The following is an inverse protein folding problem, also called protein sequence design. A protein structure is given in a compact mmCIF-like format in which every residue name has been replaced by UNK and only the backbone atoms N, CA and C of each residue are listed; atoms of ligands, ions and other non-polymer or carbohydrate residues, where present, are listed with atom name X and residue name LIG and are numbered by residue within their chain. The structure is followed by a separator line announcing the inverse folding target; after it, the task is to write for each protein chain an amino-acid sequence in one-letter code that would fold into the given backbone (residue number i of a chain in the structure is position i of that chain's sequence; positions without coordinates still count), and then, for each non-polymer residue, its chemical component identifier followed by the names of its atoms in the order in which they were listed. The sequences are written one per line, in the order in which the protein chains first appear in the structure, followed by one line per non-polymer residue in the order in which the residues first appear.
data_IF_917192815450
#
_entry.id   IF_917192815450
#
_cell.length_a   1.000
_cell.length_b   1.000
_cell.length_c   1.000
_cell.angle_alpha   90.00
_cell.angle_beta   90.00
_cell.angle_gamma   90.00
#
_symmetry.space_group_name_H-M   'P 1'
#
loop_
_entity.id
_entity.type
_entity.pdbx_description
1 polymer ?
#
# COMPACT_ATOMS: atom_id res chain seq x y z
N UNK A 1 -35.17 57.83 -71.38
CA UNK A 1 -35.94 57.49 -69.78
C UNK A 1 -35.81 56.20 -69.46
N UNK A 2 -34.81 55.46 -69.24
CA UNK A 2 -34.93 53.76 -68.63
C UNK A 2 -35.01 54.03 -67.42
N UNK A 3 -36.19 53.46 -67.08
CA UNK A 3 -36.14 53.12 -65.71
C UNK A 3 -36.07 51.48 -65.32
N UNK A 4 -34.88 51.89 -63.74
CA UNK A 4 -34.29 50.69 -63.76
C UNK A 4 -35.26 50.16 -62.49
N UNK A 5 -35.40 48.53 -62.36
CA UNK A 5 -36.04 47.84 -61.66
C UNK A 5 -35.55 47.10 -60.90
N UNK A 6 -35.02 47.91 -59.11
CA UNK A 6 -34.44 46.62 -58.42
C UNK A 6 -34.88 45.84 -57.92
N UNK A 7 -34.46 44.52 -58.18
CA UNK A 7 -35.38 43.39 -57.82
C UNK A 7 -35.05 43.34 -55.88
N UNK A 8 -35.59 42.84 -54.82
CA UNK A 8 -35.90 42.78 -53.64
C UNK A 8 -35.51 41.80 -53.41
N UNK A 9 -34.26 41.43 -52.78
CA UNK A 9 -33.51 40.48 -52.42
C UNK A 9 -34.33 39.78 -50.64
N UNK A 10 -34.91 38.88 -50.91
CA UNK A 10 -35.70 38.37 -49.58
C UNK A 10 -34.46 37.45 -49.00
N UNK A 11 -33.98 37.71 -47.82
CA UNK A 11 -33.28 37.11 -46.89
C UNK A 11 -34.22 36.35 -45.93
N UNK A 12 -34.30 35.18 -46.38
CA UNK A 12 -34.90 33.87 -45.28
C UNK A 12 -33.58 33.91 -44.26
N UNK A 13 -34.17 34.35 -43.00
CA UNK A 13 -33.61 33.85 -41.88
C UNK A 13 -34.21 32.34 -41.13
N UNK A 14 -33.26 31.80 -41.33
CA UNK A 14 -33.49 30.15 -40.96
C UNK A 14 -33.12 30.70 -39.33
N UNK A 15 -34.04 30.79 -38.11
CA UNK A 15 -33.58 30.43 -36.63
C UNK A 15 -33.44 29.03 -36.73
N UNK A 16 -32.25 29.09 -36.60
CA UNK A 16 -31.32 27.81 -35.49
C UNK A 16 -32.09 27.86 -34.22
N UNK A 17 -33.26 27.29 -33.74
CA UNK A 17 -33.16 26.89 -32.55
C UNK A 17 -32.64 25.83 -32.35
N UNK A 18 -31.62 26.12 -30.73
CA UNK A 18 -30.69 25.33 -30.68
C UNK A 18 -30.95 23.77 -30.09
N UNK A 19 -30.71 22.47 -30.52
CA UNK A 19 -31.29 21.41 -30.24
C UNK A 19 -31.26 20.94 -28.74
N UNK A 20 -32.53 21.18 -28.30
CA UNK A 20 -32.06 20.34 -26.51
C UNK A 20 -31.73 19.37 -27.13
N UNK A 21 -29.76 19.18 -26.58
CA UNK A 21 -29.10 17.81 -26.43
C UNK A 21 -30.15 16.93 -25.18
N UNK A 22 -30.75 16.10 -25.59
CA UNK A 22 -30.97 14.39 -24.93
C UNK A 22 -30.29 14.32 -23.56
N UNK A 23 -30.53 14.67 -22.34
CA UNK A 23 -30.13 14.57 -21.50
C UNK A 23 -29.30 13.15 -21.86
N UNK A 24 -28.50 12.19 -21.65
CA UNK A 24 -27.73 11.12 -22.33
C UNK A 24 -28.60 10.71 -20.90
N UNK A 25 -29.45 9.26 -20.76
CA UNK A 25 -29.86 8.41 -20.03
C UNK A 25 -28.62 7.74 -19.61
N UNK A 26 -29.12 8.01 -18.02
CA UNK A 26 -28.02 6.92 -17.18
C UNK A 26 -28.03 5.58 -17.49
N UNK A 27 -26.57 5.12 -18.10
CA UNK A 27 -27.06 3.27 -18.35
C UNK A 27 -27.67 2.88 -17.37
N UNK A 28 -28.38 1.66 -17.57
CA UNK A 28 -29.08 1.20 -16.65
C UNK A 28 -27.95 0.24 -15.97
N UNK A 29 -27.91 -0.10 -15.09
CA UNK A 29 -26.81 -0.45 -14.08
C UNK A 29 -26.76 -2.13 -14.68
N UNK A 30 -26.00 -2.65 -15.18
CA UNK A 30 -25.65 -4.03 -15.77
C UNK A 30 -25.74 -4.92 -14.53
N UNK A 31 -26.65 -5.55 -14.62
CA UNK A 31 -27.02 -6.62 -13.32
C UNK A 31 -25.92 -7.62 -13.27
N UNK A 32 -25.18 -7.65 -13.10
CA UNK A 32 -23.81 -8.30 -12.95
C UNK A 32 -24.07 -9.28 -11.98
N UNK A 33 -23.88 -10.76 -11.80
CA UNK A 33 -23.82 -11.46 -11.24
C UNK A 33 -22.43 -11.33 -9.52
N UNK A 34 -22.94 -11.76 -8.16
CA UNK A 34 -21.81 -11.07 -7.51
C UNK A 34 -20.39 -11.20 -7.70
N UNK A 35 -20.26 -13.11 -8.63
CA UNK A 35 -18.72 -13.18 -9.01
C UNK A 35 -18.65 -12.55 -10.09
N UNK A 36 -19.45 -12.16 -10.90
CA UNK A 36 -18.50 -11.04 -12.22
C UNK A 36 -18.38 -9.80 -11.60
N UNK A 37 -19.09 -9.45 -10.91
CA UNK A 37 -19.00 -7.69 -10.22
C UNK A 37 -17.48 -8.39 -9.18
N UNK A 38 -17.00 -9.21 -8.61
CA UNK A 38 -16.31 -9.50 -7.56
C UNK A 38 -15.00 -9.48 -8.52
N UNK A 39 -15.07 -10.39 -9.66
CA UNK A 39 -14.15 -10.12 -10.48
C UNK A 39 -13.70 -9.14 -11.21
N UNK A 40 -14.62 -8.29 -11.31
CA UNK A 40 -14.43 -6.54 -12.31
C UNK A 40 -13.47 -5.94 -11.11
N UNK A 41 -14.05 -5.98 -9.66
CA UNK A 41 -13.93 -5.24 -8.98
C UNK A 41 -12.11 -5.35 -8.78
N UNK A 42 -11.55 -6.65 -8.46
CA UNK A 42 -10.33 -7.61 -8.25
C UNK A 42 -9.24 -6.75 -9.43
N UNK A 43 -10.18 -7.05 -10.51
CA UNK A 43 -9.52 -6.82 -12.11
C UNK A 43 -9.18 -5.23 -11.59
N UNK A 44 -9.88 -4.79 -11.84
CA UNK A 44 -10.01 -2.84 -11.66
C UNK A 44 -8.86 -2.18 -10.61
N UNK A 45 -9.09 -3.06 -9.35
CA UNK A 45 -8.08 -2.55 -7.85
C UNK A 45 -6.54 -3.21 -8.75
N UNK A 46 -6.16 -4.44 -8.99
CA UNK A 46 -5.23 -4.84 -9.93
C UNK A 46 -4.17 -3.88 -10.64
N UNK A 47 -5.05 -3.30 -11.44
CA UNK A 47 -3.97 -2.18 -12.45
C UNK A 47 -3.69 -1.10 -11.79
N UNK A 48 -4.14 -0.21 -10.43
CA UNK A 48 -3.77 0.44 -9.82
C UNK A 48 -1.99 0.14 -8.92
N UNK A 49 -2.00 -1.43 -9.21
CA UNK A 49 -0.84 -1.73 -8.98
C UNK A 49 0.21 -2.14 -9.92
N UNK A 50 -0.41 -2.24 -10.78
CA UNK A 50 0.16 -3.12 -12.29
C UNK A 50 0.54 -1.28 -13.24
N UNK A 51 -0.49 -1.23 -13.86
CA UNK A 51 -0.70 -0.12 -15.53
C UNK A 51 -0.20 1.02 -14.42
N UNK A 52 -0.63 1.08 -12.84
CA UNK A 52 -0.45 2.28 -12.19
C UNK A 52 0.70 2.47 -11.38
N UNK A 53 1.67 1.06 -11.61
CA UNK A 53 3.55 1.49 -10.82
C UNK A 53 4.10 2.76 -11.24
N UNK A 54 4.83 2.74 -10.33
CA UNK A 54 5.86 3.75 -10.71
C UNK A 54 7.08 2.99 -12.15
N UNK A 55 7.55 3.60 -12.84
CA UNK A 55 8.44 3.07 -13.84
C UNK A 55 9.78 2.59 -13.28
N UNK A 56 10.17 2.87 -12.90
CA UNK A 56 11.95 2.67 -12.84
C UNK A 56 11.36 1.42 -11.31
N UNK A 57 11.10 1.72 -10.44
CA UNK A 57 10.97 1.16 -9.15
C UNK A 57 9.98 -0.26 -8.98
N UNK A 58 8.85 0.01 -9.86
CA UNK A 58 7.78 -1.06 -10.14
C UNK A 58 6.87 -0.71 -8.92
N UNK A 59 6.97 -0.34 -7.85
CA UNK A 59 6.19 -0.49 -7.12
C UNK A 59 4.79 0.94 -6.85
N UNK A 60 3.98 0.37 -5.86
CA UNK A 60 2.45 0.99 -5.99
C UNK A 60 2.67 2.87 -5.75
N UNK A 61 2.61 3.85 -6.44
CA UNK A 61 2.57 5.39 -5.88
C UNK A 61 2.03 5.11 -4.80
N UNK A 62 2.27 6.59 -3.89
CA UNK A 62 1.61 6.46 -3.00
C UNK A 62 -0.23 7.20 -3.22
N UNK A 63 0.66 8.06 -4.34
CA UNK A 63 -1.46 8.68 -4.47
C UNK A 63 -0.93 8.69 -5.92
N UNK A 64 -3.02 8.57 -7.15
CA UNK A 64 -2.79 8.71 -8.17
C UNK A 64 -3.89 10.10 -8.20
N UNK A 65 -3.43 10.62 -8.97
CA UNK A 65 -4.24 11.87 -9.61
C UNK A 65 -4.49 11.82 -10.87
N UNK A 66 -6.06 11.86 -10.59
CA UNK A 66 -7.31 11.02 -12.20
C UNK A 66 -6.48 11.95 -13.38
N UNK A 67 -6.81 13.54 -12.58
CA UNK A 67 -6.37 14.74 -13.63
C UNK A 67 -5.47 14.89 -14.28
N UNK A 68 -4.38 14.30 -13.43
CA UNK A 68 -2.59 14.10 -13.58
C UNK A 68 -2.19 15.44 -13.21
N UNK A 69 -2.72 15.67 -12.32
CA UNK A 69 -1.84 17.47 -12.25
C UNK A 69 -1.47 16.61 -10.38
N UNK A 70 -0.08 16.98 -10.79
CA UNK A 70 0.74 16.52 -9.24
C UNK A 70 1.10 17.77 -8.60
N UNK A 71 0.43 18.87 -8.05
CA UNK A 71 0.60 20.22 -7.33
C UNK A 71 2.30 20.30 -6.48
N UNK A 72 2.22 18.68 -6.00
CA UNK A 72 3.17 18.61 -4.89
C UNK A 72 4.37 17.93 -5.35
N UNK A 73 4.23 17.69 -6.45
CA UNK A 73 5.63 17.05 -7.61
C UNK A 73 5.69 15.76 -7.06
N UNK A 74 4.73 14.79 -6.76
CA UNK A 74 4.90 13.72 -6.20
C UNK A 74 4.20 12.41 -7.02
N UNK A 75 4.54 12.39 -8.46
CA UNK A 75 4.18 11.72 -9.48
C UNK A 75 4.80 10.49 -9.28
N UNK A 76 5.95 10.61 -8.75
CA UNK A 76 7.38 9.48 -8.26
C UNK A 76 7.06 9.15 -7.37
N UNK A 77 6.38 9.23 -6.08
CA UNK A 77 6.30 9.02 -5.04
C UNK A 77 5.76 7.78 -4.58
N UNK A 78 6.17 6.81 -3.70
CA UNK A 78 6.38 5.72 -3.53
C UNK A 78 6.12 5.00 -2.04
N UNK A 79 5.43 3.98 -1.99
CA UNK A 79 5.16 3.87 -0.41
C UNK A 79 5.80 2.52 -0.01
N UNK A 80 6.25 2.71 0.96
CA UNK A 80 6.53 1.01 1.32
C UNK A 80 5.49 -0.30 1.74
N UNK A 81 4.59 0.61 2.76
CA UNK A 81 3.68 -0.29 3.32
C UNK A 81 2.69 -0.52 2.19
N UNK A 82 2.19 0.24 1.15
CA UNK A 82 1.12 0.34 0.47
C UNK A 82 1.21 -0.95 -1.01
N UNK A 83 2.93 -0.69 -1.24
CA UNK A 83 3.52 -1.23 -1.99
C UNK A 83 3.95 -2.62 -1.57
N UNK A 84 3.86 -2.76 -0.24
CA UNK A 84 4.19 -4.25 0.27
C UNK A 84 2.22 -5.03 0.59
N UNK A 85 1.01 -4.08 0.09
CA UNK A 85 0.07 -4.92 -0.82
C UNK A 85 0.05 -5.14 -1.70
N UNK A 86 0.55 -3.86 -2.53
CA UNK A 86 0.74 -4.18 -4.21
C UNK A 86 1.54 -5.56 -4.47
N UNK A 87 2.67 -6.16 -3.90
CA UNK A 87 2.86 -7.01 -4.22
C UNK A 87 2.00 -8.33 -3.75
N UNK A 88 1.31 -8.38 -2.82
CA UNK A 88 0.58 -9.11 -2.80
C UNK A 88 -0.48 -9.28 -4.22
N UNK A 89 -1.15 -8.07 -4.32
CA UNK A 89 -2.22 -8.10 -5.10
C UNK A 89 -1.14 -8.65 -6.89
N UNK A 90 0.07 -8.88 -6.93
CA UNK A 90 0.73 -9.31 -8.16
C UNK A 90 0.28 -10.42 -8.39
N UNK A 91 0.56 -11.52 -7.03
CA UNK A 91 0.38 -12.66 -6.78
C UNK A 91 -1.41 -13.00 -7.29
N UNK A 92 -1.59 -12.65 -6.56
CA UNK A 92 -3.53 -12.16 -6.99
C UNK A 92 -3.59 -12.49 -8.43
N UNK A 93 -3.01 -11.50 -9.00
CA UNK A 93 -2.98 -10.97 -10.16
C UNK A 93 -2.39 -12.11 -11.42
N UNK A 94 -1.47 -12.89 -10.74
CA UNK A 94 -0.91 -14.27 -11.39
C UNK A 94 -2.37 -15.06 -11.37
N UNK A 95 -2.38 -15.66 -10.13
CA UNK A 95 -3.53 -16.80 -9.86
C UNK A 95 -4.75 -16.27 -10.49
N UNK A 96 -5.20 -15.25 -11.02
CA UNK A 96 -6.15 -14.43 -11.11
C UNK A 96 -6.48 -14.71 -13.34
N UNK A 97 -5.20 -14.96 -13.38
CA UNK A 97 -4.95 -15.08 -14.79
C UNK A 97 -5.34 -13.15 -15.56
N UNK A 98 -4.92 -12.51 -14.82
CA UNK A 98 -5.11 -10.94 -15.21
C UNK A 98 -3.38 -11.07 -15.90
N UNK A 99 -2.07 -11.41 -15.51
CA UNK A 99 -1.06 -11.51 -16.07
C UNK A 99 -0.67 -12.80 -15.80
N UNK A 100 0.73 -12.90 -16.43
CA UNK A 100 0.99 -14.44 -16.74
C UNK A 100 1.76 -14.86 -15.61
N UNK A 101 2.49 -16.08 -15.30
CA UNK A 101 3.22 -15.57 -13.96
C UNK A 101 4.86 -15.13 -14.44
N UNK A 102 4.83 -15.71 -15.71
CA UNK A 102 6.30 -14.88 -16.33
C UNK A 102 6.25 -13.32 -15.60
N UNK A 103 5.46 -12.70 -16.71
CA UNK A 103 5.15 -11.19 -16.12
C UNK A 103 4.91 -10.72 -14.64
N UNK A 104 4.46 -11.25 -14.05
CA UNK A 104 4.22 -11.06 -12.63
C UNK A 104 5.91 -11.14 -11.91
N UNK A 105 6.69 -12.81 -12.17
CA UNK A 105 7.84 -12.85 -11.54
C UNK A 105 8.62 -11.76 -12.09
N UNK A 106 8.56 -11.43 -13.41
CA UNK A 106 9.81 -10.24 -13.61
C UNK A 106 9.20 -8.80 -13.01
N UNK A 107 8.17 -8.39 -12.72
CA UNK A 107 7.53 -6.98 -12.23
C UNK A 107 7.90 -7.22 -10.77
N UNK A 108 8.26 -8.37 -9.89
CA UNK A 108 8.24 -8.85 -8.73
C UNK A 108 9.82 -8.83 -8.55
N UNK A 109 10.78 -8.91 -9.51
CA UNK A 109 12.32 -9.08 -9.46
C UNK A 109 12.96 -7.22 -9.94
N UNK A 110 11.64 -6.71 -10.48
CA UNK A 110 12.37 -4.64 -10.50
C UNK A 110 11.97 -4.72 -9.07
N UNK A 111 10.91 -4.76 -8.62
CA UNK A 111 10.45 -4.61 -7.23
C UNK A 111 12.01 -5.08 -6.02
N UNK A 112 12.26 -6.76 -6.31
CA UNK A 112 13.01 -6.43 -5.30
C UNK A 112 14.39 -5.93 -5.55
N UNK A 113 14.64 -5.74 -6.71
CA UNK A 113 16.07 -5.08 -7.27
C UNK A 113 15.85 -3.47 -6.18
N UNK A 114 14.89 -2.75 -6.11
CA UNK A 114 14.82 -1.69 -6.34
C UNK A 114 14.93 -1.62 -4.40
N UNK A 115 14.35 -2.31 -4.15
CA UNK A 115 14.60 -2.96 -2.38
C UNK A 115 15.75 -2.74 -2.00
N UNK A 116 16.57 -3.46 -2.99
CA UNK A 116 18.14 -4.31 -2.46
C UNK A 116 18.99 -2.93 -2.56
N UNK A 117 18.58 -1.95 -3.34
CA UNK A 117 19.44 -0.49 -3.74
C UNK A 117 19.11 0.80 -3.41
N UNK A 118 17.64 0.91 -2.67
CA UNK A 118 16.42 1.99 -1.94
C UNK A 118 17.31 1.91 -0.77
N UNK A 119 17.42 3.31 -0.22
CA UNK A 119 17.50 4.18 1.06
C UNK A 119 17.02 2.84 2.15
N UNK A 120 17.93 2.43 2.99
CA UNK A 120 17.39 1.79 4.37
C UNK A 120 17.92 1.79 5.80
N UNK A 121 17.46 1.85 6.71
CA UNK A 121 17.77 2.67 7.78
C UNK A 121 17.63 1.43 8.89
N UNK A 122 18.51 0.90 9.50
CA UNK A 122 18.93 -0.43 10.42
C UNK A 122 17.43 -1.95 9.82
N UNK A 123 17.62 -1.97 8.24
CA UNK A 123 17.40 -2.46 7.86
C UNK A 123 15.90 -2.09 7.31
N UNK A 124 15.34 -1.26 7.93
CA UNK A 124 13.41 -0.63 7.53
C UNK A 124 13.87 0.18 6.72
N UNK A 125 13.25 0.50 5.75
CA UNK A 125 12.49 1.09 4.44
C UNK A 125 11.99 2.14 5.14
N UNK A 126 12.50 3.29 4.67
CA UNK A 126 11.17 4.83 4.96
C UNK A 126 9.72 4.72 4.52
N UNK A 127 9.04 5.58 4.76
CA UNK A 127 7.38 5.48 4.55
C UNK A 127 7.58 5.85 3.41
N UNK A 128 8.12 6.57 2.84
CA UNK A 128 8.26 7.26 1.00
C UNK A 128 9.75 7.44 0.73
N UNK A 129 9.71 6.56 -1.12
CA UNK A 129 10.78 7.00 -1.42
C UNK A 129 10.95 7.91 -2.81
N UNK A 130 11.50 8.77 -3.00
CA UNK A 130 11.41 8.71 -5.53
C UNK A 130 11.46 7.97 -5.40
N UNK A 131 10.59 7.03 -6.45
CA UNK A 131 10.68 5.94 -6.84
C UNK A 131 11.82 5.78 -7.82
N UNK A 132 12.12 7.10 -8.77
CA UNK A 132 12.90 6.66 -9.65
C UNK A 132 14.82 6.57 -9.35
N UNK A 133 14.97 7.14 -7.67
CA UNK A 133 16.20 7.06 -7.39
C UNK A 133 16.56 6.63 -6.02
N UNK A 134 15.23 5.81 -5.58
CA UNK A 134 15.53 5.03 -4.05
C UNK A 134 15.59 5.57 -2.92
N UNK A 135 15.74 7.15 -3.52
CA UNK A 135 16.47 8.12 -2.48
C UNK A 135 14.69 8.45 -1.13
N UNK A 136 14.86 8.38 0.01
CA UNK A 136 13.73 9.03 1.22
C UNK A 136 13.39 9.89 0.57
N UNK A 137 11.85 10.35 0.46
CA UNK A 137 10.78 11.01 0.66
C UNK A 137 10.78 11.39 1.92
N UNK A 138 11.21 12.24 3.09
CA UNK A 138 10.58 12.44 4.20
C UNK A 138 9.07 12.71 4.14
N UNK A 139 8.54 12.05 5.35
CA UNK A 139 6.50 12.28 5.33
C UNK A 139 6.50 13.46 6.26
N UNK A 140 7.62 13.72 7.45
CA UNK A 140 7.62 15.06 8.05
C UNK A 140 9.31 15.41 7.91
N UNK A 141 9.55 16.88 8.88
CA UNK A 141 11.40 16.63 9.20
C UNK A 141 11.54 15.71 10.13
N UNK A 142 10.97 15.14 10.74
CA UNK A 142 11.37 14.22 11.27
C UNK A 142 11.33 12.64 11.24
N UNK A 143 10.59 12.33 10.45
CA UNK A 143 10.57 11.34 9.77
C UNK A 143 10.97 11.22 8.02
N UNK A 144 11.94 11.32 8.41
CA UNK A 144 13.11 10.98 7.35
C UNK A 144 13.98 9.76 7.53
N UNK A 145 13.46 8.41 7.93
CA UNK A 145 14.62 7.36 8.13
C UNK A 145 13.76 5.90 8.22
N UNK A 146 13.77 4.98 8.52
CA UNK A 146 13.54 3.77 8.86
C UNK A 146 12.43 3.86 9.61
N UNK A 147 10.73 3.04 8.64
CA UNK A 147 9.46 2.95 8.88
C UNK A 147 9.86 1.66 9.27
N UNK A 148 9.37 0.54 10.60
CA UNK A 148 9.30 -0.41 11.17
C UNK A 148 8.07 -0.74 10.85
N UNK A 149 6.83 -0.23 10.99
CA UNK A 149 5.32 -0.46 10.65
C UNK A 149 4.84 -0.53 8.93
N UNK A 150 5.49 0.33 8.22
CA UNK A 150 5.37 0.19 6.70
C UNK A 150 6.09 -0.54 6.29
N UNK A 151 7.60 -0.75 6.86
CA UNK A 151 8.56 -2.47 6.22
C UNK A 151 7.84 -2.99 6.88
N UNK A 152 7.21 -3.82 7.84
CA UNK A 152 6.22 -5.13 8.29
C UNK A 152 5.64 -5.05 7.23
N UNK A 153 4.63 -4.17 6.65
CA UNK A 153 3.57 -4.40 5.80
C UNK A 153 4.51 -5.10 4.37
N UNK A 154 5.92 -4.31 4.18
CA UNK A 154 6.31 -4.65 2.67
C UNK A 154 7.15 -6.45 3.48
N UNK A 155 7.76 -6.49 4.01
CA UNK A 155 7.97 -7.65 4.39
C UNK A 155 6.89 -8.87 4.17
N UNK A 156 5.69 -8.84 4.85
CA UNK A 156 4.61 -9.76 4.94
C UNK A 156 4.41 -9.80 3.15
N UNK A 157 4.57 -8.60 2.35
CA UNK A 157 4.34 -8.91 0.87
C UNK A 157 5.25 -10.14 0.51
N UNK A 158 6.29 -9.86 0.85
CA UNK A 158 7.73 -10.32 0.80
C UNK A 158 7.92 -11.63 0.68
N UNK A 159 7.61 -12.31 2.12
CA UNK A 159 7.23 -13.40 2.57
C UNK A 159 5.92 -14.14 1.68
N UNK A 160 5.19 -13.49 0.97
CA UNK A 160 4.52 -14.41 0.28
C UNK A 160 4.88 -14.39 -0.81
N UNK A 161 5.41 -13.64 -1.68
CA UNK A 161 6.62 -14.10 -2.98
C UNK A 161 7.65 -15.21 -2.57
N UNK A 162 8.13 -15.36 -1.50
CA UNK A 162 9.13 -16.35 -0.67
C UNK A 162 8.29 -17.41 -0.84
N UNK A 163 7.12 -17.52 -0.46
CA UNK A 163 6.64 -18.63 -0.45
C UNK A 163 5.50 -19.45 -1.69
N UNK A 164 5.78 -18.48 -2.62
CA UNK A 164 4.83 -18.71 -3.49
C UNK A 164 5.86 -18.84 -4.74
N UNK A 165 7.01 -18.71 -4.82
CA UNK A 165 8.02 -19.23 -5.70
C UNK A 165 9.22 -20.14 -5.36
N UNK A 166 9.13 -20.36 -4.09
CA UNK A 166 10.42 -21.28 -3.44
C UNK A 166 10.18 -22.82 -3.83
N UNK A 167 9.59 -23.37 -4.57
CA UNK A 167 9.39 -24.23 -5.48
C UNK A 167 9.15 -24.71 -6.90
N UNK A 168 9.50 -23.68 -7.22
CA UNK A 168 9.79 -23.28 -8.74
C UNK A 168 10.82 -23.25 -9.42
N UNK A 169 11.09 -22.82 -10.94
CA UNK A 169 12.22 -22.68 -11.51
C UNK A 169 13.55 -21.91 -10.67
N UNK A 170 14.13 -21.86 -11.63
CA UNK A 170 15.71 -21.25 -11.27
C UNK A 170 15.97 -20.05 -11.02
N UNK A 171 14.79 -19.13 -11.64
CA UNK A 171 14.87 -17.53 -11.62
C UNK A 171 13.96 -17.04 -10.39
N UNK A 172 12.42 -18.15 -10.40
CA UNK A 172 11.95 -18.46 -9.23
C UNK A 172 12.11 -18.45 -7.87
N UNK A 173 13.42 -19.55 -7.62
CA UNK A 173 13.96 -19.58 -6.39
C UNK A 173 14.87 -18.67 -6.19
N UNK A 174 15.62 -17.95 -6.90
CA UNK A 174 16.79 -16.66 -6.90
C UNK A 174 15.58 -15.30 -6.38
N UNK A 175 14.66 -15.41 -7.05
CA UNK A 175 13.38 -14.23 -6.86
C UNK A 175 12.66 -14.29 -5.27
N UNK A 176 13.09 -16.06 -4.74
CA UNK A 176 12.19 -16.48 -3.54
C UNK A 176 13.42 -16.30 -2.44
N UNK A 177 14.73 -16.58 -2.94
CA UNK A 177 16.07 -16.38 -1.76
C UNK A 177 16.42 -14.41 -1.55
N UNK A 178 16.52 -14.02 -2.43
CA UNK A 178 16.04 -12.46 -2.63
C UNK A 178 15.38 -11.95 -1.49
N UNK A 179 13.74 -12.03 -1.75
CA UNK A 179 12.46 -11.36 -0.92
C UNK A 179 13.20 -12.25 0.91
N UNK A 180 13.59 -13.34 1.04
CA UNK A 180 13.95 -14.30 2.34
C UNK A 180 14.96 -12.97 2.91
N UNK A 181 15.83 -13.01 2.01
CA UNK A 181 17.08 -11.86 2.31
C UNK A 181 16.59 -10.70 3.05
N UNK A 182 16.19 -9.96 2.45
CA UNK A 182 15.38 -8.66 2.82
C UNK A 182 14.80 -8.89 4.03
N UNK A 183 14.21 -9.65 4.33
CA UNK A 183 12.90 -10.03 5.66
C UNK A 183 14.62 -10.36 6.65
N UNK A 184 15.17 -11.39 6.49
CA UNK A 184 16.09 -11.37 7.37
C UNK A 184 17.50 -10.24 7.84
N UNK A 185 17.26 -9.23 6.92
CA UNK A 185 18.03 -8.24 7.07
C UNK A 185 17.43 -7.19 8.23
N UNK A 186 16.10 -7.14 8.30
CA UNK A 186 15.26 -6.25 9.23
C UNK A 186 16.29 -6.37 10.79
N UNK A 187 16.33 -5.08 11.24
CA UNK A 187 16.45 -5.45 12.17
C UNK A 187 15.65 -4.67 13.24
N UNK A 188 15.17 -5.61 13.84
CA UNK A 188 14.10 -5.63 14.80
C UNK A 188 14.04 -5.26 15.93
N UNK A 189 14.97 -5.88 16.69
CA UNK A 189 15.63 -6.04 18.17
C UNK A 189 16.14 -4.52 17.93
N UNK A 190 16.79 -4.04 17.18
CA UNK A 190 17.66 -2.00 16.50
C UNK A 190 16.43 -1.06 17.23
N UNK A 191 15.31 -1.05 16.45
CA UNK A 191 13.56 -0.87 16.81
C UNK A 191 12.95 -0.94 17.86
N UNK A 192 13.93 -1.70 19.23
CA UNK A 192 13.43 -1.53 20.60
C UNK A 192 13.88 -0.01 21.01
N UNK A 193 15.16 0.61 20.66
CA UNK A 193 15.74 1.22 21.55
C UNK A 193 15.93 1.00 22.91
N UNK A 194 16.72 -0.31 23.14
CA UNK A 194 16.59 -0.59 24.28
C UNK A 194 15.31 -0.99 25.26
N UNK A 195 14.21 -1.17 25.13
CA UNK A 195 13.66 -0.81 25.52
C UNK A 195 12.27 -2.56 25.37
N UNK A 196 11.69 -2.93 26.00
CA UNK A 196 10.21 -3.55 25.50
C UNK A 196 9.38 -3.53 24.53
N UNK A 197 9.49 -2.59 23.72
CA UNK A 197 8.40 -2.32 22.87
C UNK A 197 9.25 -1.90 21.54
N UNK A 198 8.68 -1.70 20.37
CA UNK A 198 9.29 -1.42 19.44
C UNK A 198 8.45 -0.18 19.30
N UNK A 199 9.49 0.39 18.19
CA UNK A 199 9.17 1.97 18.14
C UNK A 199 8.80 2.08 16.28
N UNK A 200 8.15 2.60 15.93
CA UNK A 200 7.52 3.07 14.66
C UNK A 200 8.71 3.61 13.47
N UNK A 201 9.46 4.66 14.12
CA UNK A 201 10.27 5.14 13.26
C UNK A 201 11.57 5.60 14.28
N UNK A 202 12.96 5.85 13.33
CA UNK A 202 14.21 6.03 13.43
C UNK A 202 14.60 6.80 12.45
N UNK A 203 14.82 8.09 12.86
CA UNK A 203 15.64 8.84 11.97
C UNK A 203 17.54 9.24 12.30
N UNK A 204 17.72 8.99 10.88
CA UNK A 204 19.42 9.42 10.62
C UNK A 204 20.03 10.77 11.64
N UNK A 205 19.24 11.72 11.28
CA UNK A 205 18.91 13.01 11.80
C UNK A 205 18.75 13.38 13.05
N UNK A 206 17.78 12.62 13.24
CA UNK A 206 17.15 12.93 14.79
C UNK A 206 16.92 11.73 15.70
N UNK A 207 17.48 10.56 15.54
CA UNK A 207 17.54 9.60 16.31
C UNK A 207 16.17 8.77 16.69
N UNK A 208 15.80 8.64 17.83
CA UNK A 208 14.69 8.43 18.40
C UNK A 208 13.60 9.88 18.98
N UNK A 209 13.99 10.91 18.57
CA UNK A 209 12.86 12.17 18.73
C UNK A 209 11.41 11.79 18.71
N UNK A 210 11.20 11.17 17.55
CA UNK A 210 9.58 10.94 17.57
C UNK A 210 9.21 10.24 18.35
N UNK A 211 9.87 9.72 19.08
CA UNK A 211 9.71 8.96 20.42
C UNK A 211 7.92 7.90 20.44
N UNK A 212 7.91 7.37 19.16
CA UNK A 212 6.40 6.79 19.16
C UNK A 212 6.85 5.31 19.29
N UNK A 213 6.45 5.00 20.55
CA UNK A 213 6.06 3.46 20.58
C UNK A 213 4.83 2.60 20.30
N UNK A 214 4.82 1.68 19.40
CA UNK A 214 3.45 1.18 18.77
C UNK A 214 3.34 0.24 20.39
N UNK A 215 1.72 0.58 20.45
CA UNK A 215 1.08 -0.71 21.89
C UNK A 215 -0.26 0.06 20.89
N UNK A 216 -0.72 -1.01 21.91
CA UNK A 216 -2.26 -1.69 21.65
C UNK A 216 -2.83 -2.11 20.31
N UNK A 217 -4.32 -2.64 20.39
CA UNK A 217 -4.50 -2.84 19.27
C UNK A 217 -5.24 -1.68 18.14
N UNK A 218 -4.46 -2.15 16.98
CA UNK A 218 -4.06 -1.34 16.11
C UNK A 218 -3.82 -2.58 14.61
N UNK A 219 -3.37 -1.37 13.45
CA UNK A 219 -2.63 -2.41 12.62
C UNK A 219 -1.44 -2.89 12.58
N UNK A 220 -0.81 -2.47 13.42
CA UNK A 220 0.88 -2.52 13.51
C UNK A 220 1.43 -3.92 14.08
N UNK A 221 -0.07 -4.97 14.79
CA UNK A 221 0.72 -6.52 14.80
C UNK A 221 1.51 -7.23 14.35
N UNK A 222 1.23 -6.88 12.88
CA UNK A 222 1.97 -7.52 12.35
C UNK A 222 3.63 -7.49 12.05
N UNK A 223 3.74 -6.32 12.81
CA UNK A 223 5.23 -5.67 13.12
C UNK A 223 6.06 -6.87 14.64
N UNK A 224 5.35 -6.70 15.34
CA UNK A 224 5.45 -7.58 17.14
C UNK A 224 5.67 -9.29 15.99
N UNK A 225 4.55 -9.54 15.27
CA UNK A 225 4.74 -11.06 14.87
C UNK A 225 6.16 -11.38 14.10
N UNK A 226 6.32 -10.65 12.96
CA UNK A 226 7.56 -10.69 12.49
C UNK A 226 8.79 -10.41 13.23
N UNK A 227 8.25 -9.68 14.41
CA UNK A 227 9.61 -9.31 15.00
C UNK A 227 9.80 -10.60 15.74
N UNK A 228 9.04 -10.76 16.43
CA UNK A 228 9.27 -12.37 17.23
C UNK A 228 9.73 -13.80 16.29
N UNK A 229 9.17 -13.64 15.22
CA UNK A 229 9.42 -14.45 14.10
C UNK A 229 10.76 -14.40 13.42
N UNK A 230 11.82 -13.72 13.91
CA UNK A 230 12.90 -13.29 12.60
C UNK A 230 14.04 -14.26 13.18
N UNK A 231 14.41 -14.74 12.17
CA UNK A 231 15.63 -15.83 12.08
C UNK A 231 16.96 -15.21 13.03
N UNK A 232 17.07 -13.89 12.62
CA UNK A 232 18.08 -13.06 12.38
C UNK A 232 18.28 -12.09 13.93
N UNK A 233 17.32 -11.27 13.69
CA UNK A 233 17.20 -10.23 14.77
C UNK A 233 15.67 -10.21 15.62
N UNK A 234 15.63 -11.29 16.12
CA UNK A 234 14.26 -11.61 16.95
C UNK A 234 14.27 -10.60 18.11
N UNK A 235 12.96 -10.77 18.43
CA UNK A 235 12.53 -10.24 19.89
C UNK A 235 12.28 -11.28 20.74
N UNK A 236 12.44 -11.01 22.23
CA UNK A 236 12.02 -11.67 23.02
C UNK A 236 10.34 -11.45 23.24
N UNK A 237 9.66 -12.57 24.24
CA UNK A 237 8.17 -12.47 24.42
C UNK A 237 7.55 -11.35 25.07
N UNK A 238 8.90 -11.00 25.74
CA UNK A 238 8.61 -9.44 26.76
C UNK A 238 8.14 -8.19 25.78
N UNK A 239 8.54 -8.32 24.58
CA UNK A 239 7.83 -7.53 24.03
C UNK A 239 7.39 -6.98 23.47
N UNK A 240 6.49 -8.29 23.32
CA UNK A 240 4.60 -8.44 22.84
C UNK A 240 3.94 -7.99 23.81
N UNK A 241 4.30 -8.72 25.00
CA UNK A 241 3.74 -8.51 26.81
C UNK A 241 3.60 -7.47 26.88
N UNK A 242 5.00 -6.81 27.29
CA UNK A 242 5.29 -5.34 27.22
C UNK A 242 4.58 -4.55 27.00
N UNK A 243 5.24 -4.49 25.81
CA UNK A 243 5.09 -3.69 24.53
C UNK A 243 3.23 -3.74 23.42
N UNK A 244 3.27 -4.36 22.86
CA UNK A 244 1.98 -4.26 22.11
C UNK A 244 0.80 -4.69 23.31
N UNK A 245 0.92 -5.54 24.25
CA UNK A 245 -0.28 -5.84 25.35
C UNK A 245 -0.43 -5.12 26.03
N UNK A 246 0.64 -4.12 26.49
CA UNK A 246 0.51 -3.34 27.63
C UNK A 246 0.71 -4.12 28.63
N UNK A 247 0.99 -5.27 29.08
CA UNK A 247 1.20 -6.02 30.19
C UNK A 247 -0.41 -6.76 30.90
N UNK A 248 -1.46 -6.56 29.86
CA UNK A 248 -2.63 -7.00 29.20
C UNK A 248 -3.45 -5.97 29.26
N UNK A 249 -2.88 -4.71 29.25
CA UNK A 249 -4.15 -3.72 29.03
C UNK A 249 -5.04 -3.42 28.04
N UNK A 250 -4.58 -4.18 26.81
CA UNK A 250 -5.63 -4.38 25.72
C UNK A 250 -6.61 -4.95 26.13
N UNK A 251 -6.57 -6.00 27.02
CA UNK A 251 -7.70 -6.71 27.44
C UNK A 251 -9.15 -6.12 28.33
N UNK A 252 -9.99 -5.61 28.12
CA UNK A 252 -11.00 -5.41 28.68
C UNK A 252 -11.76 -6.51 29.65
N UNK A 253 -11.28 -6.25 31.02
CA UNK A 253 -11.63 -7.47 31.94
C UNK A 253 -13.38 -7.64 31.65
N UNK A 254 -14.19 -6.62 31.58
CA UNK A 254 -15.81 -6.66 31.61
C UNK A 254 -15.94 -7.00 30.49
N UNK A 255 -16.44 -8.18 30.42
CA UNK A 255 -17.61 -8.95 29.97
C UNK A 255 -18.66 -8.44 30.26
N UNK A 256 -18.96 -7.56 28.91
CA UNK A 256 -20.47 -7.53 28.12
C UNK A 256 -21.91 -8.50 28.47
N UNK A 257 -22.28 -8.47 29.29
CA UNK A 257 -23.64 -9.28 28.81
C UNK A 257 -24.02 -9.74 27.31
N UNK A 258 -23.90 -10.72 26.84
CA UNK A 258 -24.15 -11.69 25.52
C UNK A 258 -22.86 -11.41 24.61
N UNK A 259 -21.47 -11.35 25.21
CA UNK A 259 -20.48 -12.11 24.12
C UNK A 259 -20.91 -13.67 24.19
N UNK A 260 -20.35 -14.27 23.25
CA UNK A 260 -20.91 -15.73 22.69
C UNK A 260 -19.70 -16.66 23.92
N UNK A 261 -20.27 -17.64 24.29
CA UNK A 261 -19.34 -18.12 25.03
C UNK A 261 -18.11 -18.54 24.52
N UNK A 262 -16.88 -18.68 25.10
CA UNK A 262 -15.84 -18.80 24.71
C UNK A 262 -14.63 -17.69 24.75
N UNK A 263 -15.05 -16.68 24.78
CA UNK A 263 -13.95 -15.69 25.01
C UNK A 263 -13.89 -14.91 26.49
N UNK A 264 -13.02 -14.92 27.07
CA UNK A 264 -12.96 -14.40 27.94
C UNK A 264 -12.36 -13.04 28.82
N UNK A 265 -12.72 -12.35 27.49
CA UNK A 265 -12.53 -10.82 27.40
C UNK A 265 -12.49 -10.12 26.06
N UNK A 266 -12.90 -8.91 26.48
CA UNK A 266 -13.20 -8.16 25.10
C UNK A 266 -12.03 -7.27 24.67
N UNK A 267 -11.81 -7.21 23.59
CA UNK A 267 -10.74 -6.14 23.03
C UNK A 267 -11.47 -4.81 23.16
N UNK A 268 -10.48 -3.97 24.29
CA UNK A 268 -10.92 -2.60 24.18
C UNK A 268 -9.70 -2.14 22.78
N UNK A 269 -10.79 -1.03 21.95
CA UNK A 269 -9.95 -0.66 20.80
C UNK A 269 -9.69 0.47 20.94
N UNK A 270 -8.53 1.21 21.41
CA UNK A 270 -8.17 2.51 22.07
C UNK A 270 -8.89 3.47 21.22
N UNK A 271 -9.24 3.36 19.57
CA UNK A 271 -9.71 4.69 19.07
C UNK A 271 -10.68 4.55 18.47
N UNK A 272 -12.25 3.41 19.31
CA UNK A 272 -13.53 3.69 19.01
C UNK A 272 -14.00 4.68 19.92
N UNK A 273 -13.30 5.49 20.45
CA UNK A 273 -14.38 6.48 21.31
C UNK A 273 -13.43 8.29 20.06
N UNK A 274 -12.51 8.05 19.78
CA UNK A 274 -12.31 9.41 18.78
C UNK A 274 -12.61 9.96 17.44
N UNK A 275 -14.19 9.08 17.16
CA UNK A 275 -14.68 9.45 16.12
C UNK A 275 -15.61 10.33 15.91
#
# INVERSE_FOLDING_TARGET
MIKQVIPALLVLLTACHPGKRAAAQPASPIAASDTALFRLVQQQTFQYFWDGAEPVSGLARERFHADNDYPQNDQSVVTSGGAGFGVMAILVGIERGFVTREEGRKHLEKIVHFLETADRFHGAWPHWWYGETGKVKPFSKKDNGGDLVETSFMIQGLLCVRQYFQNGNSEEKALAARADKLWKEVEFDWYRNGKNVLYWHWSPSYGWEMNFAVRGYNECLIMYVLAASSPTHGVTAEVYHEGWAGNGKINEVNKPDGIAAGFPYKLQLKHQGDA
#
